data_IF_376488875875
#
_entry.id   IF_376488875875
#
_cell.length_a   1.000
_cell.length_b   1.000
_cell.length_c   1.000
_cell.angle_alpha   90.00
_cell.angle_beta   90.00
_cell.angle_gamma   90.00
#
_symmetry.space_group_name_H-M   'P 1'
#
loop_
_entity.id
_entity.type
_entity.pdbx_description
1 polymer ?
#
# COMPACT_ATOMS: atom_id res chain seq x y z
N UNK A 1 26.27 -6.74 -0.92
CA UNK A 1 25.39 -5.95 0.10
C UNK A 1 24.08 -5.52 -0.66
N UNK A 2 24.55 -5.12 -1.41
CA UNK A 2 22.43 -4.65 -2.40
C UNK A 2 21.77 -5.94 -1.82
N UNK A 3 22.29 -7.03 -2.69
CA UNK A 3 21.23 -8.52 -3.04
C UNK A 3 21.21 -8.82 -1.29
N UNK A 4 22.30 -8.62 -0.56
CA UNK A 4 21.86 -8.83 1.16
C UNK A 4 20.30 -7.80 1.91
N UNK A 5 20.36 -6.82 1.26
CA UNK A 5 19.28 -5.99 1.84
C UNK A 5 18.11 -6.29 0.86
N UNK A 6 18.04 -5.99 0.02
CA UNK A 6 16.72 -6.98 -1.27
C UNK A 6 16.56 -8.22 -0.21
N UNK A 7 17.15 -9.56 0.08
CA UNK A 7 16.81 -10.27 1.03
C UNK A 7 16.41 -10.64 1.90
N UNK A 8 17.12 -9.68 2.93
CA UNK A 8 16.49 -9.12 4.13
C UNK A 8 15.37 -8.24 4.23
N UNK A 9 14.61 -7.51 3.36
CA UNK A 9 13.42 -7.50 2.79
C UNK A 9 12.70 -8.75 2.69
N UNK A 10 13.22 -9.42 1.61
CA UNK A 10 11.90 -10.22 0.68
C UNK A 10 11.76 -11.53 2.03
N UNK A 11 12.78 -12.01 2.91
CA UNK A 11 12.85 -12.97 3.66
C UNK A 11 12.55 -13.26 5.01
N UNK A 12 13.23 -11.61 5.55
CA UNK A 12 13.42 -11.55 6.83
C UNK A 12 11.99 -10.78 7.12
N UNK A 13 11.33 -9.81 6.48
CA UNK A 13 9.91 -9.00 6.55
C UNK A 13 10.98 -7.49 7.33
N UNK A 14 11.87 -7.36 6.63
CA UNK A 14 12.70 -6.21 7.30
C UNK A 14 12.56 -5.14 6.88
N UNK A 15 12.79 -3.72 7.37
CA UNK A 15 12.26 -2.88 6.59
C UNK A 15 13.66 -2.60 6.28
N UNK A 16 13.67 -1.43 4.82
CA UNK A 16 14.66 -0.95 3.93
C UNK A 16 15.73 -0.65 4.51
N UNK A 17 15.37 0.58 6.06
CA UNK A 17 15.98 1.49 6.55
C UNK A 17 16.78 0.27 7.24
N UNK A 18 15.72 -0.70 8.19
CA UNK A 18 16.59 -1.60 8.80
C UNK A 18 17.72 -2.67 8.23
N UNK A 19 17.16 -2.72 6.99
CA UNK A 19 18.47 -3.86 6.26
C UNK A 19 19.26 -3.16 6.02
N UNK A 20 19.32 -2.04 5.46
CA UNK A 20 20.32 -0.82 5.39
C UNK A 20 21.19 -0.55 6.16
N UNK A 21 20.94 -0.58 7.43
CA UNK A 21 21.21 -0.56 8.80
C UNK A 21 22.30 -1.63 9.21
N UNK A 22 21.71 -2.32 9.15
CA UNK A 22 22.41 -3.91 9.02
C UNK A 22 23.40 -4.70 8.26
N UNK A 23 23.82 -3.57 7.20
CA UNK A 23 25.08 -3.48 6.73
C UNK A 23 26.09 -2.70 6.36
N UNK A 24 25.29 -1.81 7.47
CA UNK A 24 26.22 -0.24 7.67
C UNK A 24 26.01 0.49 6.91
N UNK A 25 24.95 0.89 5.75
CA UNK A 25 24.70 1.67 4.38
C UNK A 25 23.96 2.82 5.32
N UNK A 26 24.13 4.06 4.59
CA UNK A 26 22.69 5.02 4.76
C UNK A 26 21.76 4.57 3.70
N UNK A 27 20.50 4.63 4.54
CA UNK A 27 19.70 4.65 3.54
C UNK A 27 19.31 5.61 2.41
N UNK A 28 19.67 6.70 2.96
CA UNK A 28 19.91 7.94 1.75
C UNK A 28 20.71 7.28 0.94
N UNK A 29 22.08 6.91 0.61
CA UNK A 29 22.62 5.98 -0.32
C UNK A 29 22.09 4.93 -1.00
N UNK A 30 21.22 3.79 -0.31
CA UNK A 30 20.60 2.89 -1.14
C UNK A 30 19.28 3.61 -1.76
N UNK A 31 18.99 4.51 -1.58
CA UNK A 31 18.17 5.06 -2.42
C UNK A 31 18.49 5.67 -3.87
N UNK A 32 19.97 6.20 -3.77
CA UNK A 32 20.44 7.11 -4.59
C UNK A 32 20.63 5.64 -5.37
N UNK A 33 21.34 5.27 -5.63
CA UNK A 33 21.23 4.00 -6.24
C UNK A 33 20.04 3.11 -6.96
N UNK A 34 18.98 3.27 -5.89
CA UNK A 34 17.69 2.60 -6.55
C UNK A 34 17.18 3.73 -8.01
N UNK A 35 17.83 4.81 -7.82
CA UNK A 35 16.68 6.09 -8.30
C UNK A 35 17.92 6.13 -9.77
N UNK A 36 19.02 5.42 -9.58
CA UNK A 36 19.81 6.05 -11.19
C UNK A 36 19.98 3.96 -11.40
N UNK A 37 19.67 3.11 -10.84
CA UNK A 37 20.07 2.19 -11.43
C UNK A 37 18.75 1.42 -11.52
N UNK A 38 17.83 1.35 -12.70
CA UNK A 38 16.71 0.79 -13.36
C UNK A 38 16.45 -0.91 -12.72
N UNK A 39 17.38 -1.71 -12.81
CA UNK A 39 17.13 -2.67 -12.98
C UNK A 39 17.17 -3.16 -11.31
N UNK A 40 18.09 -2.86 -10.88
CA UNK A 40 17.61 -2.55 -8.89
C UNK A 40 16.52 -1.53 -8.65
N UNK A 41 16.06 -0.84 -9.11
CA UNK A 41 14.50 -0.25 -8.75
C UNK A 41 13.66 -1.26 -9.33
N UNK A 42 13.88 -2.27 -10.30
CA UNK A 42 12.78 -3.27 -10.58
C UNK A 42 12.76 -4.31 -9.40
N UNK A 43 13.76 -4.98 -8.98
CA UNK A 43 14.47 -5.30 -7.58
C UNK A 43 13.43 -5.24 -6.31
N UNK A 44 13.81 -3.90 -5.64
CA UNK A 44 13.41 -3.20 -5.05
C UNK A 44 12.02 -3.00 -5.01
N UNK A 45 11.47 -2.89 -6.13
CA UNK A 45 10.18 -2.56 -6.04
C UNK A 45 9.16 -4.19 -6.02
N UNK A 46 10.21 -5.65 -6.18
CA UNK A 46 9.37 -6.93 -5.75
C UNK A 46 9.70 -7.19 -4.61
N UNK A 47 11.12 -6.87 -3.73
CA UNK A 47 11.96 -6.83 -2.61
C UNK A 47 10.35 -5.96 -1.64
N UNK A 48 9.93 -5.03 -2.11
CA UNK A 48 9.07 -4.32 -1.04
C UNK A 48 7.27 -4.95 -1.22
N UNK A 49 7.03 -5.52 -2.22
CA UNK A 49 5.88 -6.72 -2.45
C UNK A 49 5.70 -7.51 -1.80
N UNK A 50 7.01 -8.50 -1.67
CA UNK A 50 7.02 -9.28 -0.77
C UNK A 50 7.10 -9.32 0.86
N UNK A 51 7.58 -8.12 1.15
CA UNK A 51 7.75 -7.50 2.59
C UNK A 51 6.36 -6.89 3.21
N UNK A 52 5.64 -6.79 2.16
CA UNK A 52 4.00 -6.40 2.19
C UNK A 52 3.21 -7.93 2.73
N UNK A 53 3.16 -8.72 1.87
CA UNK A 53 2.90 -10.34 1.71
C UNK A 53 3.33 -10.74 2.88
N UNK A 54 4.24 -11.17 3.37
CA UNK A 54 4.96 -11.31 4.67
C UNK A 54 4.51 -10.52 5.86
N UNK A 55 4.31 -9.31 5.71
CA UNK A 55 3.41 -8.77 6.98
C UNK A 55 2.08 -9.00 7.44
N UNK A 56 1.15 -9.60 5.95
CA UNK A 56 -0.10 -10.09 5.67
C UNK A 56 -0.18 -10.94 6.90
N UNK A 57 0.87 -12.41 6.33
CA UNK A 57 0.91 -13.61 6.80
C UNK A 57 1.34 -13.21 8.24
N UNK A 58 2.19 -12.55 8.81
CA UNK A 58 2.25 -12.44 9.93
C UNK A 58 1.26 -11.78 11.11
N UNK A 59 0.53 -11.28 10.08
CA UNK A 59 -0.61 -10.86 10.72
C UNK A 59 -1.73 -11.93 11.16
N UNK A 60 -1.98 -12.83 10.36
CA UNK A 60 -2.63 -14.18 10.66
C UNK A 60 -2.26 -15.41 11.41
N UNK A 61 -0.47 -15.16 11.40
CA UNK A 61 0.03 -15.49 12.58
C UNK A 61 0.11 -15.42 14.06
N UNK A 62 -0.07 -14.09 14.04
CA UNK A 62 -0.17 -13.26 15.59
C UNK A 62 -1.89 -13.71 15.69
N UNK A 63 -2.43 -13.18 14.61
CA UNK A 63 -3.55 -13.63 15.14
C UNK A 63 -4.37 -15.13 15.68
N UNK A 64 -3.64 -15.82 14.83
CA UNK A 64 -4.15 -17.25 15.26
C UNK A 64 -2.92 -18.10 16.59
N UNK A 65 -1.73 -17.34 17.03
CA UNK A 65 -1.22 -17.65 17.75
C UNK A 65 -2.04 -17.88 19.18
N UNK A 66 -2.09 -18.92 20.12
CA UNK A 66 -2.56 -19.00 21.38
C UNK A 66 -2.31 -17.66 22.12
N UNK A 67 -3.04 -17.48 23.60
CA UNK A 67 -2.72 -16.66 24.03
C UNK A 67 -2.60 -17.07 25.54
N UNK A 68 -1.37 -16.73 26.04
CA UNK A 68 -1.34 -17.29 26.97
C UNK A 68 -2.23 -17.08 28.40
N UNK A 69 -1.90 -18.27 29.10
CA UNK A 69 -2.88 -18.35 30.86
C UNK A 69 -1.74 -17.78 31.93
N UNK A 70 -2.73 -17.25 32.64
CA UNK A 70 -2.14 -17.03 34.28
C UNK A 70 -1.87 -17.60 35.15
N UNK A 71 -1.35 -17.64 35.67
CA UNK A 71 -1.00 -19.05 36.88
C UNK A 71 -2.00 -19.53 37.74
N UNK A 72 -3.25 -18.43 37.42
CA UNK A 72 -4.25 -19.21 38.10
C UNK A 72 -5.35 -19.86 36.98
N UNK A 73 -4.99 -20.02 35.92
CA UNK A 73 -5.50 -20.66 34.66
C UNK A 73 -6.53 -19.85 33.74
N UNK A 74 -6.64 -18.55 34.10
CA UNK A 74 -7.26 -17.71 33.45
C UNK A 74 -6.31 -17.01 31.77
N UNK A 75 -7.05 -16.48 31.08
CA UNK A 75 -6.25 -16.10 29.98
C UNK A 75 -5.62 -14.51 30.11
N UNK A 76 -4.30 -14.68 30.06
CA UNK A 76 -3.97 -13.11 30.30
C UNK A 76 -4.67 -12.01 29.56
N UNK A 77 -5.15 -11.34 30.00
CA UNK A 77 -5.77 -10.10 29.21
C UNK A 77 -4.83 -9.10 28.86
N UNK A 78 -3.41 -9.14 29.20
CA UNK A 78 -2.04 -8.30 28.92
C UNK A 78 -1.39 -8.81 27.61
N UNK A 79 -1.78 -10.13 27.60
CA UNK A 79 -0.68 -10.75 26.39
C UNK A 79 -2.03 -10.49 25.27
N UNK A 80 -3.14 -10.94 25.83
CA UNK A 80 -4.68 -10.32 24.67
C UNK A 80 -4.62 -9.33 23.99
N UNK A 81 -4.38 -7.85 24.88
CA UNK A 81 -4.48 -6.26 24.29
C UNK A 81 -2.97 -6.37 23.92
N UNK A 82 -2.05 -6.74 23.94
CA UNK A 82 -0.53 -6.80 23.20
C UNK A 82 -0.56 -7.54 21.69
N UNK A 83 -1.79 -8.69 21.81
CA UNK A 83 -1.82 -9.27 20.72
C UNK A 83 -2.58 -8.34 19.71
N UNK A 84 -4.05 -8.10 19.94
CA UNK A 84 -4.66 -7.09 18.77
C UNK A 84 -4.01 -5.80 18.76
N UNK A 85 -2.93 -5.06 19.59
CA UNK A 85 -2.45 -4.19 19.38
C UNK A 85 -1.60 -4.39 18.08
N UNK A 86 -0.88 -5.12 17.53
CA UNK A 86 -0.32 -6.42 16.97
C UNK A 86 -0.63 -5.88 15.94
N UNK A 87 -1.80 -6.93 15.95
CA UNK A 87 -3.13 -7.26 14.84
C UNK A 87 -3.17 -5.59 14.27
N UNK A 88 -3.82 -4.81 14.99
CA UNK A 88 -4.43 -3.61 14.47
C UNK A 88 -3.48 -2.70 13.87
N UNK A 89 -1.81 -2.69 14.24
CA UNK A 89 -0.73 -1.77 14.12
C UNK A 89 -0.59 -2.38 12.18
N UNK A 90 -0.07 -3.72 12.15
CA UNK A 90 0.00 -4.34 11.01
C UNK A 90 -0.92 -4.29 9.96
N UNK A 91 -2.26 -4.04 10.21
CA UNK A 91 -3.79 -4.14 9.79
C UNK A 91 -3.46 -2.36 9.15
N UNK A 92 -3.20 -1.19 9.97
CA UNK A 92 -3.26 -0.36 9.50
C UNK A 92 -2.33 0.24 8.77
N UNK A 93 -1.03 -0.32 9.15
CA UNK A 93 0.39 -0.21 8.12
C UNK A 93 0.13 -0.93 6.64
N UNK A 94 -0.47 -1.88 6.60
CA UNK A 94 -0.71 -2.80 5.49
C UNK A 94 -1.50 -1.77 4.32
N UNK A 95 -3.29 -1.26 4.83
CA UNK A 95 -3.87 -0.43 4.25
C UNK A 95 -3.16 0.88 3.98
N UNK A 96 -2.27 1.48 4.32
CA UNK A 96 -1.07 2.40 3.71
C UNK A 96 0.05 2.27 2.66
N UNK A 97 0.77 0.82 2.90
CA UNK A 97 1.38 0.47 2.21
C UNK A 97 1.11 -0.16 1.04
N UNK A 98 -0.17 -0.75 0.60
CA UNK A 98 -0.71 -1.44 -0.29
C UNK A 98 -2.34 -1.07 -0.17
N UNK A 99 -2.67 0.13 -0.74
CA UNK A 99 -3.87 0.70 -0.56
C UNK A 99 -4.78 -0.34 -1.24
N UNK A 100 -4.76 -0.41 -2.36
CA UNK A 100 -5.37 -1.32 -3.67
C UNK A 100 -5.90 -2.54 -3.22
N UNK A 101 -5.17 -3.32 -2.25
CA UNK A 101 -5.16 -4.55 -1.64
C UNK A 101 -5.71 -5.08 -0.35
N UNK A 102 -5.42 -3.99 0.51
CA UNK A 102 -5.32 -3.87 1.78
C UNK A 102 -6.25 -3.00 1.95
N UNK A 103 -6.70 -1.79 1.37
CA UNK A 103 -7.24 -0.54 2.09
C UNK A 103 -8.61 -0.65 1.65
N UNK A 104 -9.78 0.09 2.61
CA UNK A 104 -11.10 -0.03 2.74
C UNK A 104 -11.33 0.91 1.40
N UNK A 105 -12.53 -0.51 0.43
CA UNK A 105 -13.11 0.31 -0.51
C UNK A 105 -14.09 0.84 -0.36
N UNK A 106 -14.49 2.46 0.00
CA UNK A 106 -15.32 2.96 -0.52
C UNK A 106 -16.57 2.98 -2.09
N UNK A 107 -17.77 2.09 -2.01
CA UNK A 107 -18.14 2.17 -2.78
C UNK A 107 -19.25 3.33 -2.83
N UNK A 108 -18.92 4.38 -3.39
CA UNK A 108 -19.95 5.72 -3.89
C UNK A 108 -20.74 5.27 -4.78
N UNK A 109 -21.82 5.29 -4.40
CA UNK A 109 -23.51 4.80 -5.26
C UNK A 109 -24.14 5.45 -5.03
N UNK A 110 -25.01 5.89 -5.83
CA UNK A 110 -26.15 6.73 -5.78
C UNK A 110 -27.29 6.08 -5.81
N UNK A 111 -27.89 6.31 -5.22
CA UNK A 111 -29.55 6.15 -5.54
C UNK A 111 -30.10 6.02 -6.92
N UNK A 112 -31.22 5.06 -7.48
CA UNK A 112 -31.89 5.86 -8.90
C UNK A 112 -32.29 7.07 -8.74
N UNK A 113 -33.20 7.45 -7.56
CA UNK A 113 -34.26 8.56 -7.53
C UNK A 113 -32.80 9.83 -7.22
N UNK A 114 -31.94 9.58 -6.65
CA UNK A 114 -30.24 10.61 -6.11
C UNK A 114 -29.75 10.16 -7.03
N UNK A 115 -29.23 10.54 -8.17
CA UNK A 115 -27.63 9.55 -8.35
C UNK A 115 -26.78 10.78 -8.17
N UNK A 116 -25.79 10.49 -7.55
CA UNK A 116 -24.47 10.98 -7.61
C UNK A 116 -24.14 11.75 -8.99
N UNK A 117 -24.04 13.29 -9.01
CA UNK A 117 -23.49 14.30 -9.98
C UNK A 117 -22.39 14.20 -10.23
N UNK A 118 -21.21 13.62 -10.53
CA UNK A 118 -19.80 14.03 -10.76
C UNK A 118 -19.76 15.15 -11.96
N UNK A 119 -19.61 16.39 -10.77
CA UNK A 119 -19.32 17.74 -12.11
C UNK A 119 -17.65 17.45 -12.35
N UNK A 120 -17.41 17.12 -13.30
CA UNK A 120 -15.72 17.55 -13.72
C UNK A 120 -15.84 18.30 -14.70
N UNK A 121 -15.03 19.57 -13.70
CA UNK A 121 -14.62 20.74 -14.21
C UNK A 121 -13.15 21.13 -14.83
N UNK A 122 -13.16 20.66 -16.04
CA UNK A 122 -12.04 20.62 -17.19
C UNK A 122 -11.84 22.58 -17.65
N UNK A 123 -10.51 22.93 -16.74
CA UNK A 123 -9.96 24.14 -17.10
C UNK A 123 -9.69 24.18 -18.82
N UNK A 124 -10.91 24.81 -19.31
CA UNK A 124 -10.59 24.93 -20.56
C UNK A 124 -9.32 25.66 -21.56
N UNK A 125 -9.23 26.46 -20.89
CA UNK A 125 -8.70 27.90 -20.87
C UNK A 125 -6.87 27.52 -21.33
N UNK A 126 -6.59 26.02 -20.53
CA UNK A 126 -5.26 25.34 -20.97
C UNK A 126 -4.91 24.66 -22.26
N UNK A 127 -6.20 24.14 -22.94
CA UNK A 127 -6.94 23.37 -23.83
C UNK A 127 -6.21 23.87 -25.27
N UNK A 128 -5.86 23.52 -25.99
CA UNK A 128 -5.69 24.55 -27.82
C UNK A 128 -7.09 24.29 -27.88
N UNK A 129 -6.89 25.49 -29.29
CA UNK A 129 -8.07 25.43 -30.10
C UNK A 129 -8.73 24.20 -31.20
N UNK A 130 -7.65 23.30 -31.33
CA UNK A 130 -7.93 22.20 -31.97
C UNK A 130 -8.48 21.14 -31.13
N UNK A 131 -7.61 20.71 -29.99
CA UNK A 131 -8.31 20.01 -28.54
C UNK A 131 -9.62 20.56 -28.68
N UNK A 132 -9.98 22.00 -28.39
CA UNK A 132 -11.48 21.86 -28.30
C UNK A 132 -12.44 21.83 -29.43
N UNK A 133 -12.36 21.95 -30.11
CA UNK A 133 -12.87 21.47 -31.71
C UNK A 133 -13.14 19.94 -31.72
N UNK A 134 -12.41 19.24 -31.07
CA UNK A 134 -12.16 17.28 -31.51
C UNK A 134 -13.06 17.13 -30.22
N UNK A 135 -13.05 17.96 -28.86
CA UNK A 135 -13.83 17.68 -27.74
C UNK A 135 -15.34 17.92 -28.33
N UNK A 136 -15.72 18.98 -29.17
CA UNK A 136 -16.96 19.34 -29.30
C UNK A 136 -17.51 18.83 -30.41
N UNK A 137 -17.02 18.07 -31.32
CA UNK A 137 -17.11 17.43 -32.49
C UNK A 137 -17.55 15.94 -31.92
N UNK A 138 -16.93 15.55 -30.62
CA UNK A 138 -17.19 14.06 -30.32
C UNK A 138 -18.41 14.47 -29.22
N UNK A 139 -18.81 15.47 -28.53
CA UNK A 139 -19.73 16.01 -27.90
C UNK A 139 -21.74 15.57 -29.13
N UNK A 140 -21.02 16.70 -30.33
CA UNK A 140 -22.59 16.56 -30.88
C UNK A 140 -22.49 14.96 -31.64
N UNK A 141 -21.85 14.12 -31.76
CA UNK A 141 -21.76 12.70 -31.86
C UNK A 141 -22.56 11.65 -30.67
N UNK A 142 -22.19 12.11 -29.80
CA UNK A 142 -22.53 11.02 -28.69
C UNK A 142 -24.88 11.63 -28.29
N UNK A 143 -24.86 12.96 -28.54
CA UNK A 143 -26.88 13.75 -28.57
C UNK A 143 -27.29 13.14 -29.41
N UNK A 144 -26.90 12.23 -30.61
CA UNK A 144 -27.40 12.02 -31.70
C UNK A 144 -28.05 10.45 -31.94
N UNK A 145 -27.84 10.07 -30.49
CA UNK A 145 -28.03 8.44 -30.18
C UNK A 145 -29.18 8.45 -29.23
#
# INVERSE_FOLDING_TARGET
MIESILDSMSTKGKSAFAACKAVGLPQSTFNLWVDQDKELAEKYARAREDLIEKLAEETLQIADEPVGSTESGSTDSGAVQKQKLQVDTRKWLLSKLAPRKYGEKIQLAGDKENPIEIKSTIDTTKLSTETLAEIMAAKDATDRD
#
